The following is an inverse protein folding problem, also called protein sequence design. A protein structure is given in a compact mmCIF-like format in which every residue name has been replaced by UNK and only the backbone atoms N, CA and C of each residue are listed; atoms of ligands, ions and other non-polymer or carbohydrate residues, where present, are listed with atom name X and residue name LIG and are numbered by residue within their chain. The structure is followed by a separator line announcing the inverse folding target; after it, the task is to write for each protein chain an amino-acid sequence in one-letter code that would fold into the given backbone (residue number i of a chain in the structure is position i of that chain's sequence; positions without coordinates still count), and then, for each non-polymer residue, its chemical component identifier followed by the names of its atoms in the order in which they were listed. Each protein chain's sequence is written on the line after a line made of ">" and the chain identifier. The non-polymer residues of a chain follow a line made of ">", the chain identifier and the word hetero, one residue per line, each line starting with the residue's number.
data_IF_902865266634
#
_entry.id   IF_902865266634
#
_cell.length_a   1.000
_cell.length_b   1.000
_cell.length_c   1.000
_cell.angle_alpha   90.00
_cell.angle_beta   90.00
_cell.angle_gamma   90.00
#
_symmetry.space_group_name_H-M   'P 1'
#
loop_
_entity.id
_entity.type
_entity.pdbx_description
1 polymer ?
#
# COMPACT_ATOMS: atom_id res chain seq x y z
N UNK A 1 1.77 14.32 28.05
CA UNK A 1 1.21 14.52 26.87
C UNK A 1 -0.18 14.02 26.81
N UNK A 2 -1.04 14.94 26.43
CA UNK A 2 -2.65 14.48 26.54
C UNK A 2 -3.22 13.87 25.21
N UNK A 3 -3.09 14.36 24.36
CA UNK A 3 -3.61 14.00 23.54
C UNK A 3 -2.49 13.69 21.98
N UNK A 4 -2.81 12.66 21.08
CA UNK A 4 -1.99 12.47 19.67
C UNK A 4 -3.04 12.24 18.51
N UNK A 5 -2.16 12.23 17.33
CA UNK A 5 -3.44 12.24 16.63
C UNK A 5 -2.51 10.97 15.18
N UNK A 6 -3.47 9.86 14.98
CA UNK A 6 -3.20 9.15 14.10
C UNK A 6 -3.56 9.34 12.65
N UNK A 7 -2.74 9.72 11.77
CA UNK A 7 -2.94 9.91 10.19
C UNK A 7 -2.78 8.58 9.46
N UNK A 8 -3.67 8.12 8.73
CA UNK A 8 -3.58 7.22 7.83
C UNK A 8 -3.75 7.19 6.61
N UNK A 9 -2.48 7.67 5.49
CA UNK A 9 -3.10 7.70 4.47
C UNK A 9 -3.12 6.32 3.38
N UNK A 10 -4.32 5.95 3.23
CA UNK A 10 -4.72 4.72 2.67
C UNK A 10 -3.84 4.46 1.33
N UNK A 11 -3.08 3.03 0.95
CA UNK A 11 -2.54 2.77 -0.02
C UNK A 11 -1.09 3.89 -0.43
N UNK A 12 -0.55 4.54 0.36
CA UNK A 12 0.84 5.12 0.30
C UNK A 12 1.88 4.96 0.94
N UNK A 13 2.19 3.70 0.09
CA UNK A 13 3.37 2.82 0.40
C UNK A 13 4.58 4.12 0.05
N UNK A 14 5.70 3.87 0.85
CA UNK A 14 7.60 4.34 0.50
C UNK A 14 8.60 3.40 -0.63
N UNK A 15 7.77 1.52 -0.94
CA UNK A 15 8.69 1.16 -1.19
C UNK A 15 8.18 -0.60 -1.29
N UNK A 16 8.36 -1.36 -1.93
CA UNK A 16 8.26 -2.26 -1.53
C UNK A 16 8.82 -3.27 -0.70
N UNK A 17 8.01 -4.64 0.38
CA UNK A 17 8.71 -4.89 1.06
C UNK A 17 9.93 -5.96 0.65
N UNK A 18 11.21 -6.47 1.96
CA UNK A 18 11.57 -7.48 1.37
C UNK A 18 11.28 -8.77 0.58
N UNK A 19 9.80 -9.52 1.64
CA UNK A 19 9.22 -10.91 1.05
C UNK A 19 8.99 -10.32 -0.58
N UNK A 20 8.43 -9.35 -1.13
CA UNK A 20 7.86 -9.44 -1.97
C UNK A 20 8.63 -9.90 -3.37
N UNK A 21 9.43 -10.02 -3.49
CA UNK A 21 10.10 -11.63 -4.38
C UNK A 21 9.61 -12.34 -4.04
N UNK A 22 9.46 -12.86 -3.38
CA UNK A 22 9.37 -14.26 -2.65
C UNK A 22 7.36 -14.64 -2.71
N UNK A 23 6.48 -13.77 -1.98
CA UNK A 23 5.54 -13.52 -2.09
C UNK A 23 4.56 -13.05 -3.47
N UNK A 24 5.30 -11.65 -3.64
CA UNK A 24 4.42 -11.34 -4.88
C UNK A 24 5.34 -10.48 -5.58
N UNK A 25 5.69 -11.45 -6.30
CA UNK A 25 7.06 -11.00 -7.60
C UNK A 25 6.42 -10.18 -8.21
N UNK A 26 5.09 -10.01 -8.69
CA UNK A 26 4.86 -8.77 -9.61
C UNK A 26 4.37 -7.06 -9.14
N UNK A 27 4.86 -7.25 -7.83
CA UNK A 27 5.11 -5.99 -6.97
C UNK A 27 6.09 -5.33 -6.92
N UNK A 28 7.61 -6.51 -7.36
CA UNK A 28 8.85 -5.73 -7.38
C UNK A 28 9.12 -4.25 -7.51
N UNK A 29 9.88 -3.63 -7.16
CA UNK A 29 9.85 -2.10 -7.54
C UNK A 29 8.58 -1.45 -7.27
N UNK A 30 7.24 -1.95 -6.48
CA UNK A 30 6.59 -1.06 -6.08
C UNK A 30 7.09 -0.02 -5.14
N UNK A 31 6.95 1.35 -5.66
CA UNK A 31 7.08 2.34 -4.67
C UNK A 31 6.30 3.38 -5.01
N UNK A 32 4.54 3.72 -4.75
CA UNK A 32 3.80 4.68 -4.55
C UNK A 32 4.11 5.93 -4.47
N UNK A 33 4.65 6.41 -3.23
CA UNK A 33 5.27 7.46 -2.94
C UNK A 33 6.40 8.00 -4.03
N UNK A 34 7.19 7.34 -4.17
CA UNK A 34 8.34 7.66 -5.10
C UNK A 34 7.93 8.16 -6.34
N UNK A 35 6.67 6.94 -7.23
CA UNK A 35 6.30 7.77 -8.13
C UNK A 35 5.34 8.55 -8.44
N UNK A 36 4.81 8.63 -7.43
CA UNK A 36 4.01 9.51 -7.85
C UNK A 36 5.00 11.11 -7.64
N UNK A 37 5.61 11.15 -6.28
CA UNK A 37 7.00 12.56 -6.44
C UNK A 37 7.66 12.88 -7.60
N UNK A 38 8.02 11.61 -8.60
CA UNK A 38 8.72 11.60 -9.65
C UNK A 38 7.77 11.88 -10.97
N UNK A 39 6.66 11.65 -10.73
CA UNK A 39 5.90 12.45 -11.45
C UNK A 39 5.38 13.53 -12.02
N UNK A 40 5.26 13.90 -10.65
CA UNK A 40 5.33 15.26 -10.31
C UNK A 40 6.09 16.13 -9.50
N UNK A 41 7.36 16.57 -10.52
CA UNK A 41 8.58 17.29 -9.54
C UNK A 41 8.49 18.24 -8.92
N UNK A 42 7.68 19.32 -9.24
CA UNK A 42 7.31 20.50 -8.88
C UNK A 42 6.38 20.36 -7.00
N UNK A 43 5.48 19.39 -7.17
CA UNK A 43 4.49 18.93 -6.06
C UNK A 43 5.35 19.12 -4.61
N UNK A 44 4.96 20.00 -4.04
CA UNK A 44 4.90 19.88 -2.22
C UNK A 44 3.83 19.47 -1.15
N UNK A 45 4.15 18.73 -0.76
CA UNK A 45 3.71 18.49 0.88
C UNK A 45 4.29 18.75 2.05
N UNK A 46 4.70 20.49 2.03
CA UNK A 46 5.17 20.90 3.14
C UNK A 46 5.04 20.62 4.84
N UNK A 47 4.26 20.14 4.83
CA UNK A 47 3.82 19.32 6.18
C UNK A 47 4.86 17.71 6.38
N UNK A 48 4.16 16.98 5.52
CA UNK A 48 4.79 15.74 5.77
C UNK A 48 6.23 15.54 4.99
N UNK A 49 7.02 16.85 4.50
CA UNK A 49 8.05 16.56 4.14
C UNK A 49 8.82 16.99 5.53
N UNK A 50 8.16 18.19 6.52
CA UNK A 50 8.91 18.53 8.00
C UNK A 50 8.48 17.04 8.57
N UNK A 51 7.72 16.33 8.45
CA UNK A 51 7.41 14.98 9.16
C UNK A 51 8.27 14.05 8.86
N UNK A 52 9.56 14.49 8.06
CA UNK A 52 10.46 13.30 7.58
C UNK A 52 10.08 12.36 6.08
N UNK A 53 8.96 12.59 5.26
CA UNK A 53 8.31 11.94 4.46
C UNK A 53 9.40 11.22 3.41
N UNK A 54 10.80 12.28 2.78
CA UNK A 54 11.69 12.14 2.14
C UNK A 54 12.96 11.14 2.98
N UNK A 55 12.89 11.73 4.26
CA UNK A 55 13.19 10.66 5.03
C UNK A 55 13.20 8.88 5.03
N UNK A 56 11.66 8.60 5.38
CA UNK A 56 11.31 7.50 5.09
C UNK A 56 11.26 6.74 3.56
N UNK A 57 11.22 7.79 2.66
CA UNK A 57 11.46 7.28 1.26
C UNK A 57 13.15 6.94 0.97
N UNK A 58 13.47 7.56 1.68
CA UNK A 58 15.14 7.09 1.72
C UNK A 58 15.85 7.66 0.32
N UNK A 59 15.45 8.64 -0.69
CA UNK A 59 15.99 9.11 -1.52
C UNK A 59 15.35 10.31 -2.02
N UNK A 60 15.79 10.76 -2.69
CA UNK A 60 15.21 12.26 -3.35
C UNK A 60 14.80 12.04 -4.52
N UNK A 61 13.21 11.88 -4.72
CA UNK A 61 12.65 11.78 -6.04
C UNK A 61 11.64 13.10 -6.18
N UNK A 62 11.83 13.91 -5.76
CA UNK A 62 11.45 15.71 -6.71
C UNK A 62 12.28 16.59 -5.76
N UNK A 63 11.64 17.97 -5.72
CA UNK A 63 11.98 18.90 -4.99
C UNK A 63 11.80 18.97 -3.40
N UNK A 64 10.94 18.18 -2.85
CA UNK A 64 11.16 18.49 -1.21
C UNK A 64 12.50 17.49 -0.84
N UNK A 65 12.90 18.18 0.38
CA UNK A 65 14.32 17.52 1.26
C UNK A 65 13.91 16.71 2.10
N UNK A 66 14.76 15.71 2.44
CA UNK A 66 14.78 15.15 3.73
C UNK A 66 15.19 16.38 5.09
N UNK A 67 14.47 16.10 6.14
CA UNK A 67 14.48 16.87 7.18
C UNK A 67 15.69 16.03 8.69
N UNK A 68 16.12 16.59 9.22
CA UNK A 68 17.62 16.36 9.88
C UNK A 68 16.74 16.14 11.26
N UNK A 69 15.64 16.80 11.46
CA UNK A 69 15.37 17.56 13.05
C UNK A 69 13.72 16.15 12.85
N UNK A 70 13.54 16.03 11.78
CA UNK A 70 12.12 14.52 11.74
C UNK A 70 12.33 13.23 12.61
N UNK A 71 11.74 12.82 13.18
CA UNK A 71 11.31 11.58 14.10
C UNK A 71 10.28 10.73 12.70
N UNK A 72 11.07 9.48 12.02
CA UNK A 72 10.55 8.99 11.19
C UNK A 72 11.01 7.17 11.03
N UNK A 73 10.48 6.89 10.25
CA UNK A 73 10.81 5.03 10.13
C UNK A 73 9.74 4.31 9.43
N UNK A 74 9.90 3.46 8.68
CA UNK A 74 9.07 2.49 8.04
C UNK A 74 8.73 1.10 8.70
N UNK A 75 7.55 0.73 7.87
CA UNK A 75 7.00 -0.45 9.16
C UNK A 75 6.74 -1.64 8.23
N UNK A 76 7.32 -3.05 7.97
CA UNK A 76 6.19 -4.34 7.13
C UNK A 76 5.51 -4.49 7.73
N UNK A 77 4.63 -4.63 6.56
CA UNK A 77 3.13 -5.25 6.92
C UNK A 77 3.32 -6.86 7.78
N UNK A 78 2.28 -7.06 8.43
CA UNK A 78 2.66 -8.57 9.14
C UNK A 78 1.98 -9.71 8.36
N UNK A 79 0.92 -9.19 7.32
CA UNK A 79 0.40 -10.04 6.43
C UNK A 79 0.62 -10.38 4.58
N UNK A 80 0.16 -11.37 4.47
CA UNK A 80 0.20 -11.05 3.14
C UNK A 80 -0.48 -10.85 1.96
N UNK A 81 0.19 -9.49 1.71
CA UNK A 81 -0.90 -8.57 0.71
C UNK A 81 -1.58 -7.28 1.40
N UNK A 82 -1.25 -6.65 -0.06
CA UNK A 82 -1.73 -5.03 0.18
C UNK A 82 -3.37 -4.79 0.08
N UNK A 83 -4.35 -5.79 0.56
CA UNK A 83 -5.65 -5.41 -0.01
C UNK A 83 -6.18 -4.77 1.70
N UNK A 84 -6.94 -3.77 0.93
CA UNK A 84 -7.40 -2.78 1.77
C UNK A 84 -8.44 -3.36 2.90
N UNK A 85 -9.49 -4.26 2.57
CA UNK A 85 -10.17 -5.39 3.43
C UNK A 85 -8.89 -5.73 4.62
N UNK A 86 -7.96 -5.97 4.57
CA UNK A 86 -7.08 -6.15 5.92
C UNK A 86 -6.26 -5.84 6.26
N UNK A 87 -6.21 -4.05 5.76
CA UNK A 87 -4.68 -3.05 6.36
C UNK A 87 -5.05 -2.87 7.08
N UNK A 88 -6.21 -1.94 7.24
CA UNK A 88 -7.36 -1.23 8.80
C UNK A 88 -7.38 -2.01 9.95
N UNK A 89 -8.04 -3.22 9.60
CA UNK A 89 -8.74 -4.03 10.60
C UNK A 89 -7.97 -5.11 11.10
N UNK A 90 -6.95 -5.83 10.47
CA UNK A 90 -5.87 -6.07 11.38
C UNK A 90 -4.52 -6.45 11.93
N UNK A 91 -4.37 -4.39 11.48
CA UNK A 91 -3.36 -4.11 12.37
C UNK A 91 -3.58 -4.27 13.95
N UNK A 92 -4.25 -4.41 14.28
CA UNK A 92 -4.92 -3.87 15.66
C UNK A 92 -5.38 -4.97 16.14
N UNK A 93 -6.60 -6.26 15.64
CA UNK A 93 -7.49 -7.19 16.58
C UNK A 93 -7.44 -8.32 16.37
N UNK A 94 -7.05 -9.18 15.08
CA UNK A 94 -7.39 -10.75 14.68
C UNK A 94 -6.04 -11.37 13.94
N UNK A 95 -5.54 -12.42 14.83
CA UNK A 95 -4.85 -13.25 14.28
C UNK A 95 -5.77 -14.38 13.67
N UNK A 96 -5.25 -14.97 12.74
CA UNK A 96 -5.19 -16.68 11.98
C UNK A 96 -6.34 -16.98 10.93
N UNK A 97 -6.22 -15.77 10.17
CA UNK A 97 -7.67 -16.05 8.89
C UNK A 97 -6.69 -16.61 7.93
N UNK A 98 -6.85 -17.87 7.51
CA UNK A 98 -6.72 -18.86 6.45
C UNK A 98 -6.89 -17.60 4.94
N UNK A 99 -6.11 -17.65 4.02
CA UNK A 99 -6.25 -16.75 2.47
C UNK A 99 -7.19 -17.39 2.07
N UNK A 100 -8.24 -16.74 1.82
CA UNK A 100 -9.71 -17.03 0.60
C UNK A 100 -8.67 -17.15 -0.78
N UNK A 101 -9.06 -18.45 -1.27
CA UNK A 101 -8.85 -18.42 -2.43
C UNK A 101 -8.41 -17.34 -3.69
N UNK A 102 -6.74 -16.96 -3.65
CA UNK A 102 -6.38 -16.27 -4.28
C UNK A 102 -5.85 -16.35 -5.62
N UNK A 103 -6.84 -15.86 -6.84
CA UNK A 103 -6.35 -15.83 -8.17
C UNK A 103 -6.63 -14.52 -8.50
N UNK A 104 -6.07 -14.59 -9.93
CA UNK A 104 -6.71 -13.52 -10.82
C UNK A 104 -8.23 -13.33 -10.85
N UNK A 105 -8.42 -11.74 -11.08
CA UNK A 105 -10.49 -12.56 -11.44
C UNK A 105 -10.21 -13.37 -13.13
N UNK A 106 -9.48 -12.94 -13.68
CA UNK A 106 -9.19 -13.25 -15.30
C UNK A 106 -9.21 -14.76 -15.29
N UNK A 107 -9.01 -15.82 -14.19
CA UNK A 107 -8.78 -17.01 -14.48
C UNK A 107 -10.06 -17.70 -13.81
N UNK A 108 -10.84 -16.80 -13.13
CA UNK A 108 -12.67 -17.40 -12.90
C UNK A 108 -13.19 -16.39 -13.68
N UNK A 109 -13.24 -15.29 -14.56
CA UNK A 109 -14.22 -14.55 -15.48
C UNK A 109 -15.44 -16.02 -16.31
N UNK A 110 -14.90 -17.08 -17.11
CA UNK A 110 -15.77 -17.93 -17.76
C UNK A 110 -16.80 -18.65 -16.69
N UNK A 111 -16.62 -19.20 -15.62
CA UNK A 111 -17.35 -19.52 -14.42
C UNK A 111 -18.22 -18.63 -13.85
N UNK A 112 -17.40 -17.59 -13.80
CA UNK A 112 -18.37 -16.17 -12.99
C UNK A 112 -19.67 -15.77 -14.23
N UNK A 113 -19.11 -15.75 -15.23
CA UNK A 113 -20.26 -15.16 -16.21
C UNK A 113 -21.33 -16.64 -16.77
N UNK A 114 -20.96 -18.06 -16.41
CA UNK A 114 -21.75 -18.87 -16.67
C UNK A 114 -22.61 -19.10 -15.28
N UNK A 115 -22.02 -18.50 -14.20
CA UNK A 115 -22.94 -18.91 -12.93
C UNK A 115 -24.06 -17.69 -12.97
N UNK A 116 -23.36 -16.38 -13.45
CA UNK A 116 -24.49 -15.39 -13.76
C UNK A 116 -25.62 -15.45 -15.08
N UNK A 117 -24.87 -15.90 -16.13
CA UNK A 117 -26.15 -16.37 -17.17
C UNK A 117 -26.85 -17.49 -16.67
N UNK A 118 -26.70 -18.47 -15.70
CA UNK A 118 -27.54 -19.41 -15.08
C UNK A 118 -28.54 -19.19 -13.95
N UNK A 119 -28.46 -17.92 -13.34
CA UNK A 119 -29.06 -16.92 -12.58
C UNK A 119 -30.25 -16.09 -13.14
N UNK A 120 -29.92 -16.49 -14.28
CA UNK A 120 -30.82 -15.07 -15.65
C UNK A 120 -30.92 -14.08 -15.53
N UNK A 121 -28.59 -13.85 -15.50
CA UNK A 121 -28.35 -12.49 -16.04
C UNK A 121 -28.68 -12.37 -17.44
N UNK A 122 -29.36 -11.85 -18.33
CA UNK A 122 -28.72 -11.38 -19.75
C UNK A 122 -28.13 -10.58 -20.46
N UNK A 123 -26.77 -10.33 -20.44
CA UNK A 123 -25.42 -9.79 -21.09
C UNK A 123 -26.15 -8.76 -22.21
#
# INVERSE_FOLDING_TARGET
>A
MSKFLVLVIDSFGVGAMDDVPEVRPQDIGANTCGHILQHFPELRLPTLEKLGLINALGFAANVMQANVDAVYGTAALQHEGGDTLYGPIRKFWVRGHKLRYVCRFSAVIDDVERELIGAGWQG
#
